data_IF_554471453595
#
_entry.id   IF_554471453595
#
_cell.length_a   1.000
_cell.length_b   1.000
_cell.length_c   1.000
_cell.angle_alpha   90.00
_cell.angle_beta   90.00
_cell.angle_gamma   90.00
#
_symmetry.space_group_name_H-M   'P 1'
#
loop_
_entity.id
_entity.type
_entity.pdbx_description
1 polymer ?
#
# COMPACT_ATOMS: atom_id res chain seq x y z
N UNK A 1 -30.07 -5.57 11.76
CA UNK A 1 -29.09 -6.73 11.43
C UNK A 1 -28.16 -6.30 10.24
N UNK A 2 -29.35 -6.88 9.14
CA UNK A 2 -28.85 -5.92 7.53
C UNK A 2 -28.32 -4.89 7.28
N UNK A 3 -29.25 -3.58 7.77
CA UNK A 3 -28.33 -2.10 7.63
C UNK A 3 -26.64 -2.33 7.82
N UNK A 4 -26.83 -2.86 9.56
CA UNK A 4 -25.77 -3.27 10.51
C UNK A 4 -24.23 -3.90 10.05
N UNK A 5 -24.81 -5.13 9.05
CA UNK A 5 -24.30 -5.76 8.25
C UNK A 5 -23.08 -4.93 7.19
N UNK A 6 -24.54 -3.98 6.49
CA UNK A 6 -23.96 -3.58 5.38
C UNK A 6 -23.18 -2.24 5.38
N UNK A 7 -23.23 -1.69 6.68
CA UNK A 7 -22.60 -0.83 7.82
C UNK A 7 -21.51 -1.15 7.58
N UNK A 8 -21.07 -2.09 8.16
CA UNK A 8 -20.06 -2.92 8.97
C UNK A 8 -19.13 -3.28 7.37
N UNK A 9 -19.54 -3.88 6.28
CA UNK A 9 -19.02 -4.04 5.16
C UNK A 9 -18.46 -2.81 4.29
N UNK A 10 -19.10 -1.55 4.76
CA UNK A 10 -18.79 -0.76 4.22
C UNK A 10 -17.40 0.07 4.71
N UNK A 11 -17.18 -0.19 5.71
CA UNK A 11 -16.05 -0.21 6.07
C UNK A 11 -14.89 -1.12 6.66
N UNK A 12 -15.07 -1.78 5.40
CA UNK A 12 -13.85 -3.25 5.13
C UNK A 12 -14.25 -4.16 6.16
N UNK A 13 -15.01 -4.21 6.58
CA UNK A 13 -14.93 -5.48 7.54
C UNK A 13 -16.16 -6.35 7.35
N UNK A 14 -15.59 -7.81 7.03
CA UNK A 14 -16.79 -8.63 6.62
C UNK A 14 -17.74 -8.94 7.78
N UNK A 15 -18.65 -8.80 7.32
CA UNK A 15 -20.22 -9.53 8.24
C UNK A 15 -20.77 -10.47 7.64
N UNK A 16 -20.94 -11.42 8.77
CA UNK A 16 -21.70 -12.54 7.90
C UNK A 16 -23.57 -12.76 8.68
N UNK A 17 -24.64 -12.81 8.11
CA UNK A 17 -25.68 -12.85 8.79
C UNK A 17 -26.29 -14.10 8.28
N UNK A 18 -26.77 -14.86 9.92
CA UNK A 18 -27.33 -16.11 10.03
C UNK A 18 -29.11 -15.75 9.77
N UNK A 19 -29.68 -16.70 8.89
CA UNK A 19 -31.02 -16.23 9.42
C UNK A 19 -31.69 -17.91 8.96
N UNK A 20 -32.42 -18.22 10.12
CA UNK A 20 -32.82 -19.60 9.80
C UNK A 20 -33.90 -19.69 8.70
N UNK A 21 -34.25 -20.68 8.37
CA UNK A 21 -35.04 -21.10 7.38
C UNK A 21 -36.83 -20.32 7.65
N UNK A 22 -36.62 -20.80 8.57
CA UNK A 22 -38.19 -20.72 9.25
C UNK A 22 -38.65 -18.75 9.41
N UNK A 23 -37.70 -18.36 9.88
CA UNK A 23 -37.77 -16.27 9.63
C UNK A 23 -37.41 -16.48 7.75
N UNK A 24 -36.72 -16.93 6.97
CA UNK A 24 -36.61 -16.52 5.63
C UNK A 24 -38.29 -16.73 4.94
N UNK A 25 -38.94 -17.63 5.20
CA UNK A 25 -39.74 -18.23 4.95
C UNK A 25 -41.46 -17.74 5.51
N UNK A 26 -41.18 -16.57 6.30
CA UNK A 26 -42.03 -16.12 7.13
C UNK A 26 -43.20 -15.34 6.08
N UNK A 27 -44.15 -15.28 6.07
CA UNK A 27 -44.72 -13.96 5.33
C UNK A 27 -45.13 -12.50 6.30
N UNK A 28 -44.51 -12.17 5.64
CA UNK A 28 -44.46 -10.38 6.03
C UNK A 28 -45.34 -9.70 5.61
N UNK A 29 -45.90 -8.92 6.05
CA UNK A 29 -47.08 -7.45 5.46
C UNK A 29 -46.06 -6.48 4.89
N UNK A 30 -45.91 -5.95 3.79
CA UNK A 30 -45.19 -5.00 3.18
C UNK A 30 -45.09 -4.02 3.71
N UNK A 31 -46.46 -3.78 3.94
CA UNK A 31 -46.70 -2.15 4.74
C UNK A 31 -46.45 -2.23 6.05
N UNK A 32 -45.95 -3.24 6.69
CA UNK A 32 -45.62 -3.28 8.08
C UNK A 32 -43.55 -2.98 7.88
N UNK A 33 -43.10 -3.37 6.59
CA UNK A 33 -41.59 -3.16 6.81
C UNK A 33 -41.06 -1.64 6.99
N UNK A 34 -40.31 -1.41 7.97
CA UNK A 34 -39.74 -0.47 8.16
C UNK A 34 -39.11 -0.03 7.16
N UNK A 35 -38.83 1.57 7.04
CA UNK A 35 -38.41 1.73 5.29
C UNK A 35 -36.84 1.22 6.23
N UNK A 36 -35.53 1.01 5.57
CA UNK A 36 -34.39 0.84 5.88
C UNK A 36 -33.72 2.26 6.88
N UNK A 37 -33.59 2.35 7.40
CA UNK A 37 -33.08 4.02 8.44
C UNK A 37 -31.51 4.36 7.27
N UNK A 38 -31.99 5.72 6.92
CA UNK A 38 -31.29 6.51 5.84
C UNK A 38 -29.73 6.42 6.72
N UNK A 39 -29.34 5.88 5.35
CA UNK A 39 -27.63 5.34 5.53
C UNK A 39 -26.76 6.38 6.25
N UNK A 40 -25.98 6.05 7.62
CA UNK A 40 -25.35 7.15 8.10
C UNK A 40 -24.44 6.81 7.20
N UNK A 41 -24.25 8.32 6.39
CA UNK A 41 -22.99 9.07 5.56
C UNK A 41 -21.68 8.79 6.74
N UNK A 42 -20.79 8.03 6.24
CA UNK A 42 -19.47 7.94 7.12
C UNK A 42 -18.90 9.29 7.34
N UNK A 43 -18.87 10.04 8.37
CA UNK A 43 -18.33 11.02 8.96
C UNK A 43 -17.40 11.99 7.79
N UNK A 44 -17.80 12.88 7.28
CA UNK A 44 -17.33 13.41 5.97
C UNK A 44 -15.87 14.22 5.72
N UNK A 45 -15.52 14.42 6.88
CA UNK A 45 -13.79 13.99 7.63
C UNK A 45 -13.78 13.49 8.69
N UNK A 46 -12.07 13.02 8.46
CA UNK A 46 -11.57 12.05 9.13
C UNK A 46 -11.40 12.95 10.62
N UNK A 47 -11.12 12.42 11.64
CA UNK A 47 -10.67 13.26 12.69
C UNK A 47 -8.84 13.55 12.53
N UNK A 48 -8.70 14.70 12.67
CA UNK A 48 -7.49 15.55 12.62
C UNK A 48 -6.97 15.09 13.97
N UNK A 49 -5.53 14.41 13.35
CA UNK A 49 -4.62 14.47 14.73
C UNK A 49 -4.16 15.00 15.38
N UNK A 50 -4.27 14.74 16.92
CA UNK A 50 -3.72 15.79 17.74
C UNK A 50 -2.81 16.67 17.62
N UNK A 51 -2.89 18.06 17.96
CA UNK A 51 -1.82 18.77 17.88
C UNK A 51 -0.80 18.92 18.44
N UNK A 52 -0.40 18.19 19.21
CA UNK A 52 0.87 17.77 20.60
C UNK A 52 1.45 16.81 19.29
N UNK A 53 0.41 15.52 18.78
CA UNK A 53 1.42 14.75 18.15
C UNK A 53 1.58 15.05 16.82
N UNK A 54 1.25 16.14 15.80
CA UNK A 54 1.78 17.01 14.81
C UNK A 54 3.31 17.45 15.34
N UNK A 55 2.97 18.51 16.40
CA UNK A 55 4.58 19.09 16.43
C UNK A 55 5.31 18.08 17.03
N UNK A 56 5.49 17.18 17.80
CA UNK A 56 6.27 15.98 17.93
C UNK A 56 6.67 15.44 16.71
N UNK A 57 5.76 14.93 15.80
CA UNK A 57 6.33 14.12 14.16
C UNK A 57 7.04 15.51 13.65
N UNK A 58 6.65 16.84 13.39
CA UNK A 58 7.69 17.98 12.89
C UNK A 58 8.63 17.73 13.24
N UNK A 59 8.83 18.30 14.43
CA UNK A 59 9.92 18.49 15.64
C UNK A 59 10.97 17.21 15.33
N UNK A 60 10.57 16.36 14.99
CA UNK A 60 11.54 14.49 14.67
C UNK A 60 11.97 14.61 13.07
N UNK A 61 10.62 14.79 11.92
CA UNK A 61 11.18 15.53 11.23
C UNK A 61 12.01 16.50 10.40
N UNK A 62 12.28 18.00 11.46
CA UNK A 62 12.62 18.27 11.42
C UNK A 62 14.21 18.22 11.31
N UNK A 63 14.71 17.42 12.05
CA UNK A 63 16.42 17.13 12.30
C UNK A 63 16.21 16.18 10.85
N UNK A 64 15.77 15.46 10.63
CA UNK A 64 16.16 14.56 9.04
C UNK A 64 16.54 15.17 7.93
N UNK A 65 17.98 14.66 6.92
CA UNK A 65 18.02 15.39 5.71
C UNK A 65 17.48 14.34 4.94
N UNK A 66 17.41 13.37 5.33
CA UNK A 66 17.12 11.87 4.33
C UNK A 66 15.99 11.30 4.96
N UNK A 67 14.77 11.86 4.77
CA UNK A 67 13.04 11.41 5.26
C UNK A 67 13.02 10.46 4.26
N UNK A 68 12.28 9.14 4.48
CA UNK A 68 11.84 8.44 3.51
C UNK A 68 10.19 8.53 4.20
N UNK A 69 9.51 8.21 3.46
CA UNK A 69 7.82 8.32 3.01
C UNK A 69 7.44 7.29 2.85
N UNK A 70 6.61 6.05 3.31
CA UNK A 70 6.11 4.97 3.43
C UNK A 70 4.77 4.63 2.97
N UNK A 71 3.97 4.99 2.20
CA UNK A 71 3.13 4.53 2.29
C UNK A 71 2.16 3.37 2.10
N UNK A 72 0.90 2.83 2.98
CA UNK A 72 0.49 2.01 2.32
C UNK A 72 -1.29 2.09 1.94
N UNK A 73 -1.73 0.98 1.54
CA UNK A 73 -3.13 1.08 1.40
C UNK A 73 -3.98 1.84 1.95
N UNK A 74 -4.36 2.09 3.60
CA UNK A 74 -5.12 3.62 3.99
C UNK A 74 -4.26 4.42 3.40
N UNK A 75 -3.12 5.06 3.26
CA UNK A 75 -3.13 6.17 2.63
C UNK A 75 -3.10 6.42 0.91
N UNK A 76 -3.85 5.45 0.30
CA UNK A 76 -4.38 4.95 -0.84
C UNK A 76 -5.62 5.24 -0.95
N UNK A 77 -6.19 4.85 0.41
CA UNK A 77 -7.61 4.88 0.63
C UNK A 77 -8.17 5.94 1.30
N UNK A 78 -7.51 7.15 1.66
CA UNK A 78 -7.07 9.00 2.40
C UNK A 78 -7.32 9.49 1.02
N UNK A 79 -6.67 8.89 -0.07
CA UNK A 79 -6.35 9.93 -1.13
C UNK A 79 -4.86 10.65 -0.96
N UNK A 80 -4.10 10.36 -0.11
CA UNK A 80 -3.06 11.09 0.53
C UNK A 80 -2.10 11.41 -0.51
N UNK A 81 -1.70 11.06 -1.97
CA UNK A 81 -0.72 10.81 -2.47
C UNK A 81 -0.07 12.34 -3.00
N UNK A 82 -0.59 12.86 -2.83
CA UNK A 82 -0.69 14.48 -3.75
C UNK A 82 0.21 14.99 -2.55
N UNK A 83 -0.46 14.85 -0.90
CA UNK A 83 0.17 15.46 -0.05
C UNK A 83 0.99 14.57 0.73
N UNK A 84 1.28 13.47 0.59
CA UNK A 84 2.67 13.39 0.64
C UNK A 84 3.87 13.75 -0.19
N UNK A 85 3.38 13.74 -1.47
CA UNK A 85 4.42 13.93 -2.56
C UNK A 85 4.80 15.74 -2.19
N UNK A 86 3.91 16.30 -2.21
CA UNK A 86 3.87 17.67 -1.54
C UNK A 86 4.79 17.74 -0.20
N UNK A 87 4.55 16.93 0.93
CA UNK A 87 5.48 17.15 2.15
C UNK A 87 6.54 16.45 1.69
N UNK A 88 7.34 15.24 0.42
CA UNK A 88 8.33 14.92 0.59
C UNK A 88 9.07 16.44 -0.53
N UNK A 89 8.66 17.02 -1.20
CA UNK A 89 9.06 17.94 -2.08
C UNK A 89 9.19 19.37 -1.13
N UNK A 90 8.60 19.82 0.07
CA UNK A 90 8.88 20.47 1.20
C UNK A 90 10.34 19.67 2.17
N UNK A 91 10.43 18.46 2.23
CA UNK A 91 10.73 18.36 3.41
C UNK A 91 12.54 17.37 2.61
N UNK A 92 12.52 16.99 1.30
CA UNK A 92 13.77 16.71 0.93
C UNK A 92 13.66 14.95 0.78
N UNK A 93 12.37 14.72 0.89
CA UNK A 93 12.16 12.84 0.99
C UNK A 93 12.07 11.94 -0.18
N UNK A 94 12.20 10.86 0.17
CA UNK A 94 12.04 9.62 -0.92
C UNK A 94 10.75 9.01 -0.79
N UNK A 95 9.97 8.83 -1.23
CA UNK A 95 8.41 7.93 -1.22
C UNK A 95 8.49 6.54 -1.57
N UNK A 96 8.41 5.21 -0.89
CA UNK A 96 8.17 4.04 -1.35
C UNK A 96 6.87 3.62 -0.49
N UNK A 97 6.44 1.97 -1.51
CA UNK A 97 4.72 2.23 -0.82
C UNK A 97 4.93 0.34 -0.44
N UNK A 98 4.03 -0.25 0.05
CA UNK A 98 3.85 -1.23 0.43
C UNK A 98 3.70 -1.94 -0.91
N UNK A 99 3.49 -3.38 -0.80
CA UNK A 99 2.69 -3.96 -2.07
C UNK A 99 1.69 -3.72 -2.56
N UNK A 100 0.68 -3.57 -1.65
CA UNK A 100 -0.54 -3.36 -1.38
C UNK A 100 -0.78 -1.91 -2.26
N UNK A 101 -0.17 -0.88 -2.13
CA UNK A 101 -0.17 0.64 -2.43
C UNK A 101 0.78 0.96 -3.80
N UNK A 102 1.38 -0.67 -4.10
CA UNK A 102 2.28 -0.14 -5.30
C UNK A 102 1.55 0.74 -6.42
N UNK A 103 2.71 1.48 -7.05
CA UNK A 103 2.34 2.34 -8.15
C UNK A 103 1.78 3.76 -7.34
N UNK A 104 1.26 3.92 -6.54
CA UNK A 104 1.08 5.04 -5.85
C UNK A 104 0.94 6.25 -6.55
N UNK A 105 3.22 6.33 -6.21
CA UNK A 105 4.05 7.33 -6.67
C UNK A 105 4.19 6.96 -7.79
N UNK A 106 3.68 6.24 -9.16
CA UNK A 106 4.09 6.46 -10.39
C UNK A 106 4.12 7.60 -10.98
N UNK A 107 5.11 7.76 -11.77
CA UNK A 107 5.78 9.14 -12.10
C UNK A 107 6.55 10.10 -11.51
N UNK A 108 6.54 9.85 -10.45
CA UNK A 108 7.26 10.66 -9.24
C UNK A 108 8.76 10.50 -9.40
N UNK A 109 9.93 11.58 -9.37
CA UNK A 109 11.15 11.17 -9.88
C UNK A 109 11.70 10.51 -8.74
N UNK A 110 11.34 10.84 -7.36
CA UNK A 110 11.75 10.14 -6.32
C UNK A 110 10.66 8.49 -5.80
N UNK A 111 10.24 8.42 -6.27
CA UNK A 111 9.30 6.85 -6.76
C UNK A 111 10.62 6.05 -5.85
N UNK A 112 10.63 5.14 -4.89
CA UNK A 112 11.82 4.09 -4.54
C UNK A 112 10.55 2.70 -5.22
N UNK A 113 9.52 2.85 -5.34
CA UNK A 113 8.78 1.47 -5.73
C UNK A 113 8.39 0.81 -4.42
N UNK A 114 8.57 -0.45 -4.88
CA UNK A 114 7.95 -1.24 -3.04
C UNK A 114 9.54 -1.49 -1.81
N UNK A 115 8.85 -1.60 -0.48
CA UNK A 115 9.70 -1.55 0.41
C UNK A 115 9.09 -3.09 0.60
N UNK A 116 10.88 -3.43 1.74
CA UNK A 116 10.74 -4.81 2.03
C UNK A 116 11.44 -5.46 1.24
N UNK A 117 11.01 -6.94 0.94
CA UNK A 117 11.22 -8.15 0.66
C UNK A 117 11.45 -8.52 -1.05
N UNK A 118 10.79 -6.69 -1.62
CA UNK A 118 10.41 -6.54 -3.12
C UNK A 118 11.23 -5.42 -3.17
N UNK A 119 12.47 -4.66 -2.47
CA UNK A 119 13.19 -3.36 -3.07
C UNK A 119 13.97 -4.10 -3.70
N UNK A 120 14.38 -2.94 -4.56
CA UNK A 120 15.01 -2.79 -5.68
C UNK A 120 16.23 -2.10 -5.34
N UNK A 121 17.53 -2.85 -6.13
CA UNK A 121 18.58 -2.52 -5.26
C UNK A 121 19.07 -0.93 -5.02
N UNK A 122 18.90 -0.07 -6.25
CA UNK A 122 18.64 1.23 -5.97
C UNK A 122 18.08 1.63 -5.45
N UNK A 123 16.68 1.29 -4.72
CA UNK A 123 15.87 2.04 -3.41
C UNK A 123 16.30 1.73 -2.22
N UNK A 124 16.87 0.46 -1.94
CA UNK A 124 17.49 -0.34 -1.40
C UNK A 124 18.68 0.29 -0.37
N UNK A 125 19.28 0.94 -1.80
CA UNK A 125 20.87 1.77 -1.21
C UNK A 125 20.11 3.23 -0.92
N UNK A 126 19.15 3.77 -0.84
CA UNK A 126 18.45 4.91 -0.80
C UNK A 126 17.73 4.68 0.75
N UNK A 127 16.99 3.78 0.80
CA UNK A 127 16.29 3.58 2.25
C UNK A 127 17.08 3.15 3.25
N UNK A 128 18.58 2.68 3.41
CA UNK A 128 19.71 2.64 3.92
C UNK A 128 20.33 3.60 4.60
N UNK A 129 20.16 4.71 3.51
CA UNK A 129 20.83 6.46 4.16
C UNK A 129 19.71 7.31 4.81
N UNK A 130 18.30 6.39 5.07
CA UNK A 130 17.01 7.02 5.20
C UNK A 130 17.37 7.65 7.01
N UNK A 131 17.37 8.91 7.67
CA UNK A 131 17.28 9.42 8.89
C UNK A 131 16.06 9.51 9.54
N UNK A 132 15.30 9.26 9.34
CA UNK A 132 13.66 9.66 9.47
C UNK A 132 13.05 8.57 8.88
N UNK A 133 11.61 7.79 9.25
CA UNK A 133 10.86 6.84 8.66
C UNK A 133 9.71 7.70 9.32
N UNK A 134 8.74 7.87 7.81
CA UNK A 134 7.30 8.24 8.37
C UNK A 134 5.97 7.35 7.50
N UNK A 135 5.59 6.28 8.27
CA UNK A 135 4.96 5.57 7.59
C UNK A 135 3.05 6.01 7.23
N UNK A 136 2.49 5.64 6.21
CA UNK A 136 1.17 6.52 6.31
C UNK A 136 0.24 5.40 6.04
N UNK A 137 -0.70 4.58 6.72
CA UNK A 137 -1.94 4.31 6.36
C UNK A 137 -1.17 2.87 5.92
N UNK A 138 -0.35 2.22 6.55
CA UNK A 138 0.47 0.77 6.37
C UNK A 138 0.37 -0.20 7.75
N UNK A 139 0.27 -1.35 7.68
CA UNK A 139 0.28 -2.25 8.52
C UNK A 139 1.53 -2.30 9.28
N UNK A 140 2.57 -2.11 8.24
CA UNK A 140 3.81 -1.65 8.11
C UNK A 140 4.37 -3.00 9.15
N UNK A 141 3.86 -4.61 7.93
CA UNK A 141 4.19 -5.95 8.72
C UNK A 141 6.01 -6.66 8.36
N UNK A 142 5.56 -7.86 8.78
CA UNK A 142 7.13 -8.72 8.39
C UNK A 142 7.57 -8.29 7.02
N UNK A 143 6.60 -8.51 6.03
CA UNK A 143 6.99 -8.10 4.29
C UNK A 143 7.38 -7.02 4.28
N UNK A 144 6.57 -5.81 4.36
CA UNK A 144 6.89 -4.38 4.64
C UNK A 144 8.11 -3.72 5.18
N UNK A 145 8.69 -4.91 5.89
CA UNK A 145 10.10 -4.61 6.85
C UNK A 145 11.12 -5.35 6.50
N UNK A 146 10.60 -6.11 5.51
CA UNK A 146 11.56 -7.87 5.39
C UNK A 146 12.37 -8.14 7.03
N UNK A 147 10.91 -8.42 8.12
CA UNK A 147 11.68 -9.02 9.33
C UNK A 147 12.46 -7.92 10.34
N UNK A 148 12.50 -6.56 10.08
CA UNK A 148 12.90 -5.39 10.96
C UNK A 148 14.26 -5.08 9.85
N UNK A 149 14.99 -5.75 8.65
CA UNK A 149 15.61 -5.42 8.01
C UNK A 149 15.73 -4.52 6.87
N UNK A 150 14.81 -3.95 6.50
CA UNK A 150 14.37 -2.92 5.17
C UNK A 150 14.47 -1.44 5.85
N UNK A 151 14.89 -1.31 7.53
CA UNK A 151 14.73 0.19 7.46
C UNK A 151 16.16 -0.17 8.35
N UNK A 152 16.81 0.94 8.16
CA UNK A 152 18.25 1.63 9.36
C UNK A 152 17.85 1.24 10.34
N UNK A 153 18.10 0.60 11.19
CA UNK A 153 18.24 0.81 12.55
C UNK A 153 18.02 2.34 13.53
N UNK A 154 18.88 2.84 13.42
CA UNK A 154 19.10 4.31 13.72
C UNK A 154 17.92 5.34 13.18
N UNK A 155 16.93 5.10 12.12
CA UNK A 155 16.23 6.02 11.78
C UNK A 155 14.73 5.91 12.87
N UNK A 156 14.26 6.73 13.31
CA UNK A 156 12.98 7.05 14.33
C UNK A 156 12.30 6.89 12.96
N UNK A 157 11.17 5.90 13.50
CA UNK A 157 9.74 5.67 12.85
C UNK A 157 8.83 6.51 13.14
N UNK A 158 7.76 6.93 12.45
CA UNK A 158 6.46 8.20 13.00
C UNK A 158 5.78 7.16 12.13
N UNK A 159 4.82 6.36 12.94
CA UNK A 159 3.83 5.78 12.25
C UNK A 159 2.37 6.37 12.25
N UNK A 160 1.68 6.48 11.12
CA UNK A 160 0.61 7.15 10.99
C UNK A 160 -0.76 6.22 10.93
N UNK A 161 -1.65 5.80 11.50
CA UNK A 161 -2.91 5.59 11.13
C UNK A 161 -4.16 6.01 11.30
N UNK A 162 -5.17 5.81 10.93
CA UNK A 162 -6.56 5.99 11.59
C UNK A 162 -6.80 5.22 12.62
N UNK A 163 -6.44 4.14 12.87
CA UNK A 163 -6.29 3.23 14.14
C UNK A 163 -5.74 2.89 15.27
N UNK A 164 -5.52 3.66 16.04
CA UNK A 164 -4.44 3.33 16.94
C UNK A 164 -4.14 1.95 17.33
N UNK A 165 -4.69 0.94 17.50
CA UNK A 165 -4.37 -0.38 17.12
C UNK A 165 -3.33 -0.89 16.30
N UNK A 166 -3.13 -0.56 14.91
CA UNK A 166 -2.60 -1.03 14.12
C UNK A 166 -1.24 -0.11 14.37
N UNK A 167 -1.17 0.86 14.47
CA UNK A 167 0.39 1.02 15.13
C UNK A 167 1.51 0.60 16.19
N UNK A 168 2.12 -0.14 16.02
CA UNK A 168 3.30 -0.44 16.54
C UNK A 168 2.77 -1.93 16.25
N UNK A 169 1.90 -2.61 16.17
CA UNK A 169 1.36 -4.20 15.78
C UNK A 169 2.23 -4.90 15.68
N UNK A 170 3.26 -4.35 14.39
CA UNK A 170 4.66 -5.55 13.87
C UNK A 170 5.52 -5.41 13.97
N UNK A 171 6.27 -3.90 14.36
CA UNK A 171 7.58 -3.60 14.73
C UNK A 171 7.46 -2.24 15.68
N UNK A 172 8.43 -1.44 16.31
CA UNK A 172 8.22 -0.32 17.36
C UNK A 172 7.89 0.85 16.32
N UNK A 173 7.16 1.90 16.72
CA UNK A 173 7.28 3.70 16.41
C UNK A 173 7.78 4.09 17.23
N UNK A 174 8.79 5.19 17.09
CA UNK A 174 9.08 6.19 17.89
C UNK A 174 8.00 6.92 18.50
N UNK A 175 7.18 7.01 17.34
CA UNK A 175 6.15 7.94 17.55
C UNK A 175 4.86 7.65 16.45
N UNK A 176 3.50 7.55 17.24
CA UNK A 176 2.47 7.04 17.20
C UNK A 176 1.57 8.47 16.59
N UNK A 177 1.40 8.47 15.44
CA UNK A 177 0.11 9.71 15.16
C UNK A 177 -1.03 9.15 14.81
N UNK A 178 -2.32 8.64 15.62
CA UNK A 178 -3.69 8.77 14.88
C UNK A 178 -4.14 9.65 14.28
N UNK A 179 -4.29 9.52 12.92
CA UNK A 179 -4.81 10.33 12.42
C UNK A 179 -5.17 9.86 10.33
N UNK A 180 -6.12 10.53 9.87
CA UNK A 180 -5.93 10.09 8.30
C UNK A 180 -4.58 10.42 7.86
N UNK A 181 -4.30 9.56 6.71
CA UNK A 181 -3.18 9.88 6.04
C UNK A 181 -2.97 11.41 5.42
N UNK A 182 -3.76 11.57 5.01
CA UNK A 182 -3.43 12.67 3.99
C UNK A 182 -4.17 14.14 4.64
N UNK A 183 -4.86 13.92 5.97
CA UNK A 183 -4.69 15.59 6.67
C UNK A 183 -3.10 15.63 7.58
N UNK A 184 -3.00 14.40 8.23
CA UNK A 184 -1.63 14.21 8.65
C UNK A 184 -0.26 15.18 7.66
N UNK A 185 -0.48 14.21 6.54
CA UNK A 185 0.42 14.84 5.42
C UNK A 185 0.34 16.23 5.64
N UNK A 186 -0.37 16.91 5.70
CA UNK A 186 -0.95 17.96 5.29
C UNK A 186 -0.45 18.96 6.34
N UNK A 187 -0.96 18.65 7.55
CA UNK A 187 -0.57 19.34 8.92
C UNK A 187 1.02 18.99 8.90
N UNK A 188 1.92 18.29 8.96
CA UNK A 188 3.12 17.96 8.68
C UNK A 188 3.59 18.99 7.39
N UNK A 189 3.86 19.29 6.56
CA UNK A 189 3.71 19.86 5.46
C UNK A 189 3.25 21.60 6.29
N UNK A 190 2.18 21.89 6.32
CA UNK A 190 2.29 23.27 7.42
C UNK A 190 2.41 23.34 8.63
N UNK A 191 3.14 22.97 8.83
CA UNK A 191 4.35 23.13 10.30
C UNK A 191 5.42 23.08 9.94
N UNK A 192 6.12 22.50 8.96
CA UNK A 192 7.56 22.62 8.57
C UNK A 192 8.15 23.65 7.76
N UNK A 193 9.23 24.61 7.37
CA UNK A 193 9.32 25.63 6.86
C UNK A 193 9.83 24.55 5.29
N UNK A 194 9.43 25.09 4.08
CA UNK A 194 10.59 24.53 3.02
C UNK A 194 11.83 24.45 2.88
N UNK A 195 12.67 23.09 2.88
CA UNK A 195 13.72 23.14 2.80
C UNK A 195 14.51 23.75 2.16
N UNK A 196 15.90 24.69 1.87
CA UNK A 196 16.77 25.01 0.83
C UNK A 196 17.03 23.48 0.37
N UNK A 197 17.24 23.54 -0.69
CA UNK A 197 18.14 22.35 -2.34
C UNK A 197 19.13 21.97 -1.32
N UNK A 198 20.14 22.51 -0.89
CA UNK A 198 21.38 21.96 -0.05
C UNK A 198 21.03 21.50 1.17
N UNK A 199 19.52 21.16 1.43
CA UNK A 199 19.30 20.75 2.58
C UNK A 199 18.49 19.29 2.17
N UNK A 200 18.60 19.22 1.09
CA UNK A 200 17.78 17.61 0.30
C UNK A 200 18.40 17.34 -0.47
N UNK A 201 19.54 16.27 0.34
CA UNK A 201 20.72 15.03 -0.64
C UNK A 201 19.83 13.80 -1.09
N UNK A 202 18.49 13.77 -0.83
CA UNK A 202 17.95 12.99 -2.25
C UNK A 202 17.37 13.25 -3.22
N UNK A 203 17.34 15.00 -2.87
CA UNK A 203 16.73 15.44 -3.85
C UNK A 203 17.87 15.89 -5.21
N UNK A 204 19.31 15.52 -4.82
CA UNK A 204 20.59 15.85 -5.71
C UNK A 204 20.18 15.21 -7.03
N UNK A 205 20.96 16.23 -8.11
CA UNK A 205 21.18 15.20 -9.13
C UNK A 205 21.14 13.66 -9.66
N UNK A 206 22.67 13.69 -8.61
CA UNK A 206 22.95 12.05 -9.00
C UNK A 206 22.00 11.14 -8.38
N UNK A 207 21.18 11.72 -7.41
CA UNK A 207 19.97 10.09 -7.10
C UNK A 207 19.04 10.26 -7.78
N UNK A 208 18.38 11.74 -8.71
CA UNK A 208 17.62 11.56 -9.89
C UNK A 208 18.21 10.44 -11.07
N UNK A 209 19.38 10.70 -11.48
CA UNK A 209 19.89 10.12 -12.27
C UNK A 209 20.22 8.76 -12.23
N UNK A 210 20.39 8.40 -10.71
CA UNK A 210 20.64 7.09 -10.77
C UNK A 210 19.31 6.36 -10.49
N UNK A 211 18.29 6.65 -10.26
CA UNK A 211 16.92 6.12 -10.17
C UNK A 211 16.28 6.61 -11.93
N UNK A 212 16.98 7.52 -12.57
CA UNK A 212 15.97 7.52 -13.92
C UNK A 212 16.71 6.42 -14.34
N UNK A 213 18.01 5.63 -14.51
CA UNK A 213 18.72 4.79 -15.10
C UNK A 213 18.44 3.71 -14.96
N UNK A 214 17.60 3.42 -13.91
CA UNK A 214 17.72 2.19 -13.43
C UNK A 214 16.49 1.38 -13.82
N UNK A 215 17.04 -0.41 -14.40
CA UNK A 215 16.16 -1.05 -14.76
C UNK A 215 16.28 -2.22 -14.06
N UNK A 216 15.30 -2.94 -13.86
CA UNK A 216 14.88 -3.92 -13.20
C UNK A 216 15.07 -5.47 -13.74
N UNK A 217 15.10 -5.26 -15.16
CA UNK A 217 15.72 -6.21 -15.75
C UNK A 217 17.60 -6.71 -15.52
N UNK A 218 18.09 -5.68 -15.09
CA UNK A 218 19.19 -5.56 -14.88
C UNK A 218 19.62 -6.09 -13.71
N UNK A 219 19.07 -6.32 -12.58
CA UNK A 219 19.22 -6.99 -11.33
C UNK A 219 19.36 -8.28 -11.32
N UNK A 220 18.81 -9.10 -12.48
CA UNK A 220 19.38 -10.74 -12.51
C UNK A 220 19.75 -10.89 -13.84
N UNK A 221 20.48 -11.81 -13.51
CA UNK A 221 20.34 -12.91 -14.69
C UNK A 221 19.23 -13.92 -15.14
N UNK A 222 18.68 -14.46 -15.89
CA UNK A 222 17.73 -15.45 -16.56
C UNK A 222 18.29 -16.37 -16.37
N UNK A 223 17.80 -17.19 -15.35
CA UNK A 223 18.17 -18.72 -15.31
C UNK A 223 17.24 -19.49 -16.17
N UNK A 224 16.70 -19.43 -17.17
CA UNK A 224 15.98 -20.30 -18.40
C UNK A 224 16.91 -21.89 -18.65
N UNK A 225 16.18 -22.53 -18.65
CA UNK A 225 16.82 -24.33 -18.94
C UNK A 225 15.59 -24.28 -20.24
N UNK A 226 16.10 -25.32 -20.96
CA UNK A 226 15.22 -26.06 -22.07
C UNK A 226 13.84 -26.63 -21.70
N UNK A 227 13.34 -26.52 -20.25
CA UNK A 227 12.16 -26.79 -19.94
C UNK A 227 11.43 -25.81 -19.20
N UNK A 228 12.42 -24.75 -18.81
CA UNK A 228 11.91 -23.95 -17.70
C UNK A 228 12.06 -22.69 -18.38
N UNK A 229 11.19 -21.40 -17.45
CA UNK A 229 11.63 -20.21 -17.68
C UNK A 229 11.58 -19.69 -16.74
N UNK A 230 12.66 -18.68 -16.37
CA UNK A 230 13.12 -18.13 -15.11
C UNK A 230 11.75 -16.91 -15.01
N UNK A 231 11.07 -16.79 -13.75
CA UNK A 231 9.54 -16.07 -13.41
C UNK A 231 10.09 -14.67 -13.19
N UNK A 232 11.17 -14.23 -13.22
CA UNK A 232 11.66 -13.03 -13.26
C UNK A 232 11.43 -12.47 -14.80
N UNK A 233 12.10 -13.16 -15.88
CA UNK A 233 11.74 -12.93 -17.32
C UNK A 233 10.52 -12.96 -17.57
N UNK A 234 10.19 -14.10 -17.51
CA UNK A 234 8.53 -13.98 -18.08
C UNK A 234 7.48 -13.04 -17.36
N UNK A 235 7.94 -12.40 -15.89
CA UNK A 235 7.00 -11.29 -15.39
C UNK A 235 6.90 -9.77 -16.12
N UNK A 236 8.64 -9.52 -16.92
CA UNK A 236 8.64 -8.59 -17.51
C UNK A 236 8.33 -8.51 -18.86
N UNK A 237 8.12 -9.69 -19.62
CA UNK A 237 7.55 -9.62 -20.60
C UNK A 237 6.23 -9.93 -20.99
N UNK A 238 5.49 -10.27 -19.86
CA UNK A 238 4.12 -10.05 -19.60
C UNK A 238 3.82 -9.20 -19.43
N UNK A 239 4.39 -7.86 -18.32
CA UNK A 239 4.37 -6.57 -18.40
C UNK A 239 4.25 -6.03 -19.77
N UNK A 240 5.27 -6.08 -20.76
CA UNK A 240 4.68 -5.46 -21.97
C UNK A 240 3.94 -6.09 -22.81
N UNK A 241 4.00 -7.47 -22.71
CA UNK A 241 2.63 -8.04 -23.72
C UNK A 241 1.60 -7.40 -23.44
N UNK A 242 1.15 -7.11 -21.77
CA UNK A 242 -0.38 -7.43 -21.35
C UNK A 242 -1.02 -6.12 -21.50
N UNK A 243 -1.77 -5.70 -21.46
CA UNK A 243 -2.63 -4.43 -21.60
C UNK A 243 -1.95 -3.53 -20.46
N UNK A 244 -1.92 -1.96 -20.57
CA UNK A 244 -1.12 -1.15 -19.55
C UNK A 244 -2.22 -0.73 -18.29
N UNK A 245 -3.49 -0.91 -18.85
CA UNK A 245 -4.56 -0.91 -17.78
C UNK A 245 -5.15 -2.34 -17.49
N UNK A 246 -4.60 -3.15 -16.26
CA UNK A 246 -4.68 -4.43 -16.23
C UNK A 246 -5.15 -4.60 -14.35
N UNK A 247 -5.83 -5.69 -14.19
CA UNK A 247 -5.90 -6.03 -12.92
C UNK A 247 -4.97 -7.37 -12.63
N UNK A 248 -3.93 -7.69 -11.47
CA UNK A 248 -3.46 -8.47 -10.96
C UNK A 248 -3.82 -9.07 -9.81
N UNK A 249 -4.15 -10.10 -9.37
CA UNK A 249 -4.46 -10.92 -8.62
C UNK A 249 -3.72 -12.30 -8.42
N UNK A 250 -2.72 -12.30 -7.55
CA UNK A 250 -1.81 -12.93 -6.68
C UNK A 250 -2.49 -14.39 -5.71
N UNK A 251 -1.94 -15.23 -6.18
CA UNK A 251 -2.17 -16.71 -5.23
C UNK A 251 -1.41 -16.78 -4.35
N UNK A 252 -1.45 -17.53 -3.04
CA UNK A 252 -0.17 -17.61 -2.15
C UNK A 252 0.72 -18.95 -3.56
N UNK A 253 1.93 -18.69 -2.79
CA UNK A 253 3.15 -19.92 -3.54
C UNK A 253 4.94 -19.36 -3.67
N UNK A 254 5.51 -19.62 -4.31
CA UNK A 254 7.06 -19.86 -4.12
C UNK A 254 6.95 -18.68 -5.33
N UNK A 255 6.13 -18.83 -6.36
CA UNK A 255 6.46 -17.76 -7.79
C UNK A 255 6.30 -16.05 -7.38
N UNK A 256 5.58 -16.04 -5.73
CA UNK A 256 5.82 -14.41 -5.79
C UNK A 256 7.05 -13.89 -5.93
N UNK A 257 7.78 -14.27 -6.20
CA UNK A 257 9.23 -12.73 -6.70
C UNK A 257 8.99 -12.80 -8.13
N UNK A 258 8.07 -12.91 -8.68
CA UNK A 258 7.13 -12.19 -10.09
C UNK A 258 7.02 -11.11 -9.47
N UNK A 259 6.40 -10.74 -8.43
CA UNK A 259 5.85 -9.82 -8.41
C UNK A 259 6.06 -8.36 -8.33
N UNK A 260 7.81 -7.74 -8.05
CA UNK A 260 8.05 -6.92 -8.23
C UNK A 260 8.35 -6.38 -10.16
N UNK A 261 8.15 -7.25 -10.89
CA UNK A 261 8.35 -7.20 -12.51
C UNK A 261 7.07 -7.27 -13.30
N UNK A 262 6.45 -7.29 -12.67
CA UNK A 262 4.79 -7.04 -13.25
C UNK A 262 3.70 -6.00 -12.36
N UNK A 263 3.52 -4.91 -13.12
CA UNK A 263 3.07 -3.55 -12.43
C UNK A 263 1.69 -3.70 -13.40
N UNK A 264 1.13 -2.59 -12.84
CA UNK A 264 -0.29 -2.27 -12.50
C UNK A 264 -0.55 -0.63 -12.74
N UNK A 265 -1.83 -0.37 -13.20
CA UNK A 265 -2.06 1.53 -13.68
C UNK A 265 -1.82 2.17 -11.73
N UNK A 266 -2.00 1.58 -10.47
CA UNK A 266 -2.06 1.87 -9.54
C UNK A 266 -2.14 1.09 -8.39
N UNK A 267 -2.65 1.55 -7.06
CA UNK A 267 -3.04 1.15 -6.13
C UNK A 267 -4.57 0.26 -6.58
N UNK A 268 -4.72 -0.55 -6.22
CA UNK A 268 -6.26 -1.20 -5.78
C UNK A 268 -6.30 -1.91 -7.41
N UNK A 269 -5.64 -1.64 -8.46
CA UNK A 269 -5.33 -2.91 -9.73
C UNK A 269 -4.62 -3.86 -8.92
N UNK A 270 -3.78 -4.15 -7.86
CA UNK A 270 -3.68 -5.50 -7.28
C UNK A 270 -4.20 -6.14 -5.90
N UNK A 271 -3.97 -7.17 -5.91
CA UNK A 271 -5.27 -7.97 -4.98
C UNK A 271 -3.75 -9.38 -4.55
N UNK A 272 -3.24 -9.40 -3.31
CA UNK A 272 -2.87 -10.53 -3.13
C UNK A 272 -3.49 -10.88 -2.01
N UNK A 273 -3.71 -12.54 -1.97
CA UNK A 273 -5.06 -13.16 -1.55
C UNK A 273 -3.78 -13.63 0.05
N UNK A 274 -3.12 -13.92 0.40
CA UNK A 274 -2.34 -14.45 0.84
C UNK A 274 -2.26 -13.89 2.29
N UNK A 275 -3.19 -12.93 2.57
CA UNK A 275 -3.13 -12.10 4.56
C UNK A 275 -3.09 -13.07 5.53
N UNK A 276 -4.22 -14.10 4.75
CA UNK A 276 -4.55 -15.28 6.13
C UNK A 276 -3.56 -16.68 5.38
N UNK A 277 -2.28 -16.55 4.26
CA UNK A 277 -1.87 -17.78 3.55
C UNK A 277 -2.53 -18.90 3.35
N UNK A 278 -3.50 -18.63 3.26
CA UNK A 278 -4.74 -19.54 2.36
C UNK A 278 -4.41 -19.59 0.59
N UNK A 279 -3.92 -20.91 0.54
CA UNK A 279 -3.79 -21.37 -1.02
C UNK A 279 -4.96 -21.55 -1.85
N UNK A 280 -5.15 -21.43 -2.72
CA UNK A 280 -6.72 -21.32 -3.80
C UNK A 280 -7.92 -20.70 -4.06
N UNK A 281 -7.31 -18.95 -2.97
CA UNK A 281 -8.16 -18.08 -2.82
C UNK A 281 -7.62 -17.29 -4.21
N UNK A 282 -7.45 -17.53 -4.91
CA UNK A 282 -6.75 -16.80 -6.72
C UNK A 282 -8.12 -16.21 -7.45
N UNK A 283 -8.50 -17.56 -7.87
CA UNK A 283 -9.37 -17.77 -8.59
C UNK A 283 -10.53 -17.24 -8.45
N UNK A 284 -11.38 -17.12 -7.46
CA UNK A 284 -12.51 -16.63 -6.78
C UNK A 284 -12.41 -15.03 -6.69
N UNK A 285 -11.24 -14.26 -6.10
CA UNK A 285 -10.61 -13.46 -6.27
C UNK A 285 -10.45 -12.40 -7.56
N UNK A 286 -10.69 -13.00 -8.40
CA UNK A 286 -9.88 -12.61 -9.83
C UNK A 286 -11.39 -12.79 -10.51
N UNK A 287 -12.59 -13.60 -10.19
CA UNK A 287 -13.87 -13.59 -10.59
C UNK A 287 -14.33 -12.57 -10.32
N UNK A 288 -14.01 -12.27 -9.15
CA UNK A 288 -14.56 -10.75 -8.42
C UNK A 288 -13.76 -9.92 -9.22
N UNK A 289 -12.82 -9.81 -9.28
CA UNK A 289 -12.45 -8.29 -10.66
C UNK A 289 -13.02 -8.49 -11.49
N UNK A 290 -12.77 -9.58 -11.99
CA UNK A 290 -13.71 -9.19 -13.42
C UNK A 290 -14.79 -9.02 -13.55
N UNK A 291 -15.79 -9.57 -12.86
CA UNK A 291 -16.69 -9.24 -12.59
C UNK A 291 -17.21 -7.59 -12.06
N UNK A 292 -16.61 -7.08 -11.39
CA UNK A 292 -16.68 -5.65 -10.89
C UNK A 292 -16.18 -4.74 -11.61
N UNK A 293 -14.71 -5.38 -12.69
CA UNK A 293 -14.12 -4.37 -13.78
C UNK A 293 -14.23 -5.47 -15.03
N UNK A 294 -15.34 -4.76 -15.35
CA UNK A 294 -15.47 -5.98 -17.03
C UNK A 294 -14.56 -5.18 -18.39
N UNK A 295 -14.39 -3.89 -18.67
CA UNK A 295 -14.43 -3.46 -19.35
C UNK A 295 -11.94 -3.30 -19.12
N UNK A 296 -11.71 -3.94 -18.06
CA UNK A 296 -10.18 -4.47 -17.43
C UNK A 296 -9.65 -5.72 -17.85
N UNK A 297 -8.85 -6.23 -18.44
CA UNK A 297 -8.21 -7.23 -18.27
C UNK A 297 -7.54 -7.47 -17.11
N UNK A 298 -7.59 -8.99 -16.73
CA UNK A 298 -7.79 -9.38 -15.31
C UNK A 298 -7.03 -10.32 -15.52
N UNK A 299 -5.94 -10.50 -14.69
CA UNK A 299 -4.76 -11.75 -15.06
C UNK A 299 -4.86 -12.24 -13.38
N UNK A 300 -4.72 -13.48 -13.38
CA UNK A 300 -4.58 -14.22 -12.14
C UNK A 300 -3.13 -15.18 -12.27
N UNK A 301 -1.77 -14.83 -11.52
CA UNK A 301 -1.07 -15.51 -11.28
C UNK A 301 -1.29 -16.51 -10.48
N UNK A 302 -0.68 -17.64 -10.90
CA UNK A 302 -1.48 -18.97 -9.90
C UNK A 302 -0.44 -19.77 -9.66
N UNK A 303 -0.03 -20.63 -8.99
CA UNK A 303 1.25 -22.09 -8.63
C UNK A 303 -0.05 -23.13 -8.79
N UNK A 304 0.75 -24.04 -10.07
CA UNK A 304 0.06 -25.27 -9.58
C UNK A 304 -0.75 -26.12 -9.12
N UNK A 305 -0.05 -25.78 -7.53
CA UNK A 305 -1.23 -26.12 -6.17
C UNK A 305 -2.32 -25.86 -5.68
N UNK A 306 -2.42 -24.21 -5.97
CA UNK A 306 -3.46 -23.73 -6.00
C UNK A 306 -3.92 -23.66 -7.54
N UNK A 307 -4.19 -24.38 -8.34
CA UNK A 307 -4.84 -24.08 -8.89
C UNK A 307 -5.95 -25.88 -9.40
N UNK A 308 -5.67 -26.98 -8.21
CA UNK A 308 -5.86 -27.88 -8.47
C UNK A 308 -6.96 -27.73 -7.08
#
# INVERSE_FOLDING_TARGET
>A
MLAEAVHAARRGTAAALLLPLDVQRAAIDPAGVAEPPAQAQAPSRAPAARVQAIAAAASMLSHSRRPLFVAGLGAHHAGAKEAIEALAAHTGGVHATTLEARDMFRGNPWNLGIIGSFSHSAARQLIDQADCVVVFGASFNQRTTSGGEALPHAAPVIHVDLVRSHIGRWGPADLAVVGDAREVAQQLAAALPARPAADKPFHADAVRRKLAGFEMAGEFRPEHTVRTVDPRALALELDRLLPATRNLVYDSGNFLQILPYLGTPGPGHIKHTSDFFSVGMGFGTALGFARARPDDATVLVIGDGASR
#
